data_IF_036929518466
#
_entry.id   IF_036929518466
#
_cell.length_a   1.000
_cell.length_b   1.000
_cell.length_c   1.000
_cell.angle_alpha   90.00
_cell.angle_beta   90.00
_cell.angle_gamma   90.00
#
_symmetry.space_group_name_H-M   'P 1'
#
loop_
_entity.id
_entity.type
_entity.pdbx_description
1 polymer ?
#
# COMPACT_ATOMS: atom_id res chain seq x y z
N UNK A 1 1.91 -6.40 15.40
CA UNK A 1 0.23 -5.80 15.13
C UNK A 1 -0.56 -6.26 13.62
N UNK A 2 -0.23 -7.57 13.66
CA UNK A 2 -1.04 -8.05 12.42
C UNK A 2 -2.25 -8.40 12.30
N UNK A 3 -3.19 -8.10 11.55
CA UNK A 3 -4.65 -8.29 11.60
C UNK A 3 -5.27 -6.91 12.42
N UNK A 4 -4.63 -6.28 13.25
CA UNK A 4 -5.08 -5.49 14.62
C UNK A 4 -6.97 -4.72 14.15
N UNK A 5 -6.42 -4.12 12.92
CA UNK A 5 -8.11 -3.44 12.32
C UNK A 5 -8.32 -4.28 11.22
N UNK A 6 -8.43 -5.58 10.58
CA UNK A 6 -8.85 -6.32 10.00
C UNK A 6 -10.28 -6.77 9.74
N UNK A 7 -10.74 -6.17 8.42
CA UNK A 7 -12.33 -6.45 8.08
C UNK A 7 -13.09 -5.34 8.96
N UNK A 8 -12.49 -4.17 9.75
CA UNK A 8 -13.54 -3.38 10.14
C UNK A 8 -13.59 -2.22 9.17
N UNK A 9 -14.96 -2.90 8.40
CA UNK A 9 -15.44 -2.44 6.85
C UNK A 9 -15.99 -1.10 7.23
N UNK A 10 -16.46 -0.73 8.50
CA UNK A 10 -17.59 0.17 8.58
C UNK A 10 -16.68 1.67 9.35
N UNK A 11 -15.42 1.13 9.57
CA UNK A 11 -14.80 2.32 10.65
C UNK A 11 -14.32 3.08 9.16
N UNK A 12 -14.14 4.67 9.69
CA UNK A 12 -14.25 5.57 8.24
C UNK A 12 -13.33 6.37 9.06
N UNK A 13 -12.46 6.97 10.15
CA UNK A 13 -11.76 7.53 10.86
C UNK A 13 -10.80 6.51 11.98
N UNK A 14 -9.27 6.78 12.77
CA UNK A 14 -8.98 5.82 13.15
C UNK A 14 -7.88 6.74 13.44
N UNK A 15 -7.57 7.38 14.60
CA UNK A 15 -6.49 7.60 15.40
C UNK A 15 -5.34 7.00 16.03
N UNK A 16 -4.16 7.07 15.69
CA UNK A 16 -3.08 6.04 15.64
C UNK A 16 -2.23 7.22 16.59
N UNK A 17 -2.34 7.92 16.57
CA UNK A 17 -0.90 9.62 17.18
C UNK A 17 -0.47 8.60 18.83
N UNK A 18 -0.99 7.49 19.50
CA UNK A 18 -0.73 7.11 21.00
C UNK A 18 0.03 6.25 20.46
N UNK A 19 0.30 5.53 19.24
CA UNK A 19 0.70 4.27 19.32
C UNK A 19 1.82 3.82 19.24
N UNK A 20 2.41 2.96 19.81
CA UNK A 20 3.84 2.72 19.93
C UNK A 20 4.03 1.41 19.06
N UNK A 21 5.01 2.09 18.08
CA UNK A 21 5.09 0.86 16.91
C UNK A 21 6.61 0.20 17.08
N UNK A 22 7.50 1.01 17.97
CA UNK A 22 9.05 0.75 18.14
C UNK A 22 9.58 -0.61 18.10
N UNK A 23 8.87 -1.84 18.46
CA UNK A 23 9.15 -2.93 18.75
C UNK A 23 8.11 -3.86 18.19
N UNK A 24 7.82 -3.24 16.78
CA UNK A 24 6.34 -4.04 16.06
C UNK A 24 7.24 -4.56 14.73
N UNK A 25 7.56 -6.26 15.08
CA UNK A 25 8.28 -7.20 13.53
C UNK A 25 6.90 -6.57 12.60
N UNK A 26 5.47 -6.82 12.78
CA UNK A 26 4.65 -7.47 11.61
C UNK A 26 3.42 -6.43 11.46
N UNK A 27 3.12 -5.74 10.84
CA UNK A 27 2.10 -4.92 10.26
C UNK A 27 1.03 -5.93 8.81
N UNK A 28 1.37 -7.17 8.86
CA UNK A 28 0.70 -7.94 7.75
C UNK A 28 -0.68 -7.70 7.57
N UNK A 29 -1.70 -7.68 6.70
CA UNK A 29 -3.41 -7.36 7.19
C UNK A 29 -3.51 -6.36 7.92
N UNK A 30 -2.90 -5.33 8.50
CA UNK A 30 -3.46 -4.34 9.95
C UNK A 30 -4.63 -3.79 9.41
N UNK A 31 -4.67 -3.09 8.01
CA UNK A 31 -6.00 -2.83 7.93
C UNK A 31 -6.79 -3.30 6.83
N UNK A 32 -6.55 -4.60 6.59
CA UNK A 32 -7.11 -5.80 5.59
C UNK A 32 -8.91 -5.46 5.17
N UNK A 33 -9.38 -5.21 4.42
CA UNK A 33 -10.79 -4.64 4.03
C UNK A 33 -11.02 -3.51 5.21
N UNK A 34 -10.44 -2.70 5.48
CA UNK A 34 -11.20 -1.31 5.92
C UNK A 34 -11.68 -0.46 5.13
N UNK A 35 -13.39 -0.88 4.42
CA UNK A 35 -13.19 -0.72 3.11
C UNK A 35 -13.84 0.77 3.05
N UNK A 36 -14.21 1.54 4.51
CA UNK A 36 -14.99 2.87 4.56
C UNK A 36 -13.88 3.78 5.13
N UNK A 37 -12.78 3.68 5.24
CA UNK A 37 -11.74 3.87 5.84
C UNK A 37 -10.93 5.35 4.97
N UNK A 38 -11.14 6.54 4.75
CA UNK A 38 -10.92 7.41 3.83
C UNK A 38 -10.07 8.23 3.46
N UNK A 39 -8.89 7.99 4.83
CA UNK A 39 -8.18 8.81 5.05
C UNK A 39 -7.20 8.38 6.46
N UNK A 40 -5.74 8.41 6.72
CA UNK A 40 -5.06 7.36 7.59
C UNK A 40 -3.69 8.00 7.99
N UNK A 41 -3.63 8.58 9.14
CA UNK A 41 -2.28 9.19 9.80
C UNK A 41 -1.52 8.35 9.98
N UNK A 42 -0.63 7.83 9.16
CA UNK A 42 0.80 6.94 10.00
C UNK A 42 2.13 7.59 10.53
N UNK A 43 2.41 9.06 10.81
CA UNK A 43 3.49 9.72 10.52
C UNK A 43 4.35 9.43 11.97
N UNK A 44 3.50 8.50 13.07
CA UNK A 44 3.68 8.77 14.52
C UNK A 44 4.58 6.62 14.35
N UNK A 45 4.47 5.82 12.75
CA UNK A 45 4.78 4.67 13.40
C UNK A 45 5.95 4.67 12.62
N UNK A 46 6.84 4.13 13.68
CA UNK A 46 8.41 3.64 13.61
C UNK A 46 8.74 2.12 13.49
N UNK A 47 9.01 1.99 12.18
CA UNK A 47 9.01 0.60 11.54
C UNK A 47 10.19 -0.07 10.96
N UNK A 48 11.45 0.67 11.81
CA UNK A 48 12.43 0.07 11.53
C UNK A 48 12.62 -1.18 11.82
N UNK A 49 11.80 -2.20 12.74
CA UNK A 49 11.89 -3.74 13.30
C UNK A 49 11.08 -4.08 11.86
N UNK A 50 10.32 -3.64 11.29
CA UNK A 50 8.75 -4.42 10.53
C UNK A 50 9.54 -5.57 10.19
N UNK A 51 8.89 -6.76 9.80
CA UNK A 51 9.74 -7.33 8.76
C UNK A 51 8.79 -7.80 7.28
N UNK A 52 7.47 -7.62 7.83
CA UNK A 52 5.80 -8.01 7.41
C UNK A 52 5.20 -7.17 6.83
N UNK A 53 4.85 -6.56 6.04
CA UNK A 53 3.32 -5.47 5.51
C UNK A 53 2.95 -5.92 4.77
N UNK A 54 2.89 -7.26 3.95
CA UNK A 54 1.78 -8.03 3.09
C UNK A 54 0.52 -7.79 3.25
N UNK A 55 -0.58 -7.20 2.37
CA UNK A 55 -1.92 -7.03 2.86
C UNK A 55 -2.18 -5.40 3.15
N UNK A 56 -0.93 -4.92 4.03
CA UNK A 56 -0.95 -3.70 5.07
C UNK A 56 -2.18 -3.25 4.97
N UNK A 57 -2.57 -2.69 3.26
CA UNK A 57 -3.97 -1.52 2.95
C UNK A 57 -5.17 -1.92 2.01
N UNK A 58 -4.76 -3.80 2.01
CA UNK A 58 -5.51 -4.39 0.90
C UNK A 58 -7.13 -4.55 1.07
N UNK A 59 -7.98 -4.11 0.07
CA UNK A 59 -8.92 -3.51 0.24
C UNK A 59 -9.35 -2.27 0.91
N UNK A 60 -8.83 -1.71 1.14
CA UNK A 60 -8.57 -0.41 1.75
C UNK A 60 -9.70 0.59 0.69
N UNK A 61 -10.57 0.08 -0.20
CA UNK A 61 -11.89 0.86 -1.14
C UNK A 61 -11.88 2.04 -1.20
N UNK A 62 -11.62 2.66 -0.06
CA UNK A 62 -12.31 4.18 -0.27
C UNK A 62 -11.14 5.44 -0.26
N UNK A 63 -9.95 4.69 0.60
CA UNK A 63 -8.62 5.55 0.53
C UNK A 63 -8.14 6.27 -0.07
N UNK A 64 -8.08 7.37 -0.23
CA UNK A 64 -8.14 8.07 -1.41
C UNK A 64 -6.03 8.52 -1.72
N UNK A 65 -5.57 9.06 -0.63
CA UNK A 65 -4.79 9.27 -0.74
C UNK A 65 -3.29 8.87 0.80
N UNK A 66 -2.14 8.56 0.93
CA UNK A 66 -1.57 7.85 1.69
C UNK A 66 -0.29 8.20 1.70
N UNK A 67 0.27 8.85 2.55
CA UNK A 67 1.74 9.16 2.87
C UNK A 67 2.56 8.50 3.79
N UNK A 68 3.74 7.43 3.32
CA UNK A 68 4.54 6.64 4.14
C UNK A 68 5.82 7.02 3.74
N UNK A 69 5.99 8.29 3.89
CA UNK A 69 7.76 8.84 3.82
C UNK A 69 8.42 8.76 4.54
N UNK A 70 7.45 8.23 5.91
CA UNK A 70 8.54 7.99 7.26
C UNK A 70 8.88 6.31 7.61
N UNK A 71 7.96 5.45 6.36
CA UNK A 71 8.07 4.35 6.58
C UNK A 71 9.89 3.88 6.39
N UNK A 72 10.72 3.69 7.19
CA UNK A 72 11.92 2.47 7.16
C UNK A 72 11.27 1.45 6.71
N UNK A 73 11.45 0.96 5.41
CA UNK A 73 11.31 -0.27 5.16
C UNK A 73 12.99 -1.59 4.71
N UNK A 74 13.78 -0.82 4.63
CA UNK A 74 15.40 -1.70 4.79
C UNK A 74 15.02 -3.72 5.52
N UNK A 75 14.56 -3.53 6.66
CA UNK A 75 14.36 -4.37 7.26
C UNK A 75 12.63 -5.46 6.85
N UNK A 76 11.78 -5.06 5.62
CA UNK A 76 10.77 -5.82 5.04
C UNK A 76 10.91 -6.64 4.24
N UNK A 77 10.57 -7.97 4.20
CA UNK A 77 10.92 -9.10 3.73
C UNK A 77 9.70 -9.18 2.48
N UNK A 78 8.61 -9.01 3.07
CA UNK A 78 7.47 -9.46 2.41
C UNK A 78 6.16 -8.10 2.19
N UNK A 79 6.11 -6.89 0.88
CA UNK A 79 5.19 -6.53 0.48
C UNK A 79 3.80 -6.95 -0.58
N UNK A 80 3.91 -8.24 -0.53
CA UNK A 80 2.77 -8.61 -1.48
C UNK A 80 1.43 -8.19 -1.18
N UNK A 81 0.21 -8.04 -2.31
CA UNK A 81 -1.09 -6.93 -2.57
C UNK A 81 -0.80 -5.87 -0.87
N UNK A 82 0.63 -4.95 -1.20
CA UNK A 82 0.15 -4.29 0.35
C UNK A 82 -0.66 -3.22 -0.21
N UNK A 83 -1.50 -2.53 -1.31
CA UNK A 83 -2.23 -2.17 -1.70
C UNK A 83 -2.89 -2.50 -2.57
N UNK A 84 -3.02 -3.79 -2.73
CA UNK A 84 -4.04 -4.81 -3.49
C UNK A 84 -5.32 -4.04 -3.39
N UNK A 85 -6.02 -3.55 -4.57
CA UNK A 85 -7.52 -3.39 -4.53
C UNK A 85 -7.89 -2.32 -3.70
N UNK A 86 -6.97 -1.07 -3.70
CA UNK A 86 -7.43 0.25 -3.00
C UNK A 86 -7.81 0.83 -4.07
N UNK A 87 -9.22 0.36 -4.41
CA UNK A 87 -10.11 1.15 -5.95
C UNK A 87 -9.83 2.75 -5.93
N UNK A 88 -9.73 3.34 -4.93
CA UNK A 88 -10.03 5.04 -4.80
C UNK A 88 -8.68 5.99 -4.52
N UNK A 89 -7.42 4.61 -4.23
CA UNK A 89 -6.52 5.38 -4.06
C UNK A 89 -5.77 6.04 -5.16
N UNK A 90 -5.95 7.60 -5.24
CA UNK A 90 -4.88 8.46 -6.40
C UNK A 90 -3.84 9.28 -6.04
N UNK A 91 -3.42 9.52 -4.80
CA UNK A 91 -1.92 9.47 -4.62
C UNK A 91 -1.47 8.61 -3.46
N UNK A 92 -0.20 8.54 -3.99
CA UNK A 92 0.56 7.63 -3.12
C UNK A 92 2.12 8.20 -2.96
N UNK A 93 2.70 8.16 -1.41
CA UNK A 93 3.66 8.70 -1.61
C UNK A 93 4.92 7.54 -0.50
N UNK A 94 5.43 6.91 -1.00
CA UNK A 94 6.54 5.66 -0.88
C UNK A 94 7.69 5.80 -1.22
N UNK A 95 8.13 7.17 -0.96
CA UNK A 95 9.62 7.91 -1.61
C UNK A 95 10.71 7.27 -0.85
N UNK A 96 10.60 6.33 0.55
CA UNK A 96 11.74 6.19 1.32
C UNK A 96 11.65 4.52 1.11
N UNK A 97 10.96 3.86 0.59
CA UNK A 97 10.95 2.60 0.38
C UNK A 97 12.03 1.59 -0.11
N UNK A 98 12.51 1.04 0.09
CA UNK A 98 13.83 -0.20 0.32
C UNK A 98 13.26 -1.58 -0.34
N UNK A 99 13.30 -2.16 -1.16
CA UNK A 99 13.20 -3.37 -2.14
C UNK A 99 13.91 -4.44 -1.80
N UNK A 100 15.25 -3.77 -1.41
CA UNK A 100 16.60 -5.23 -1.46
C UNK A 100 16.27 -6.28 -0.80
N UNK A 101 15.48 -6.68 0.64
CA UNK A 101 14.99 -7.62 1.02
C UNK A 101 13.94 -8.35 0.68
N UNK A 102 13.15 -7.56 0.24
CA UNK A 102 11.88 -7.97 -0.39
C UNK A 102 12.22 -9.34 -1.14
N UNK A 103 11.35 -10.16 -0.59
CA UNK A 103 11.04 -11.22 -2.19
C UNK A 103 10.14 -11.14 -2.74
N UNK A 104 9.28 -11.00 -2.52
CA UNK A 104 8.13 -10.85 -4.06
C UNK A 104 7.44 -9.02 -3.72
N UNK A 105 7.26 -8.32 -4.84
CA UNK A 105 6.36 -7.07 -5.00
C UNK A 105 5.27 -7.23 -5.78
N UNK A 106 5.50 -8.53 -6.37
CA UNK A 106 4.49 -8.68 -7.37
C UNK A 106 2.73 -8.22 -6.92
N UNK A 107 1.91 -8.04 -7.93
CA UNK A 107 0.51 -7.97 -7.03
C UNK A 107 0.58 -6.88 -6.13
N UNK A 108 1.49 -5.59 -5.78
CA UNK A 108 1.48 -4.62 -5.04
C UNK A 108 0.74 -3.61 -4.63
N UNK A 109 0.15 -3.51 -6.35
CA UNK A 109 -0.93 -2.34 -7.01
C UNK A 109 -1.86 -2.85 -7.54
N UNK A 110 -2.19 -4.32 -7.54
CA UNK A 110 -3.33 -4.82 -8.22
C UNK A 110 -4.71 -4.54 -7.79
N UNK A 111 -5.44 -4.49 -8.94
CA UNK A 111 -6.85 -3.47 -8.64
C UNK A 111 -7.00 -2.23 -8.51
N UNK A 112 -5.60 -1.68 -8.16
CA UNK A 112 -5.33 0.10 -8.19
C UNK A 112 -6.56 1.11 -8.76
N UNK A 113 -7.46 0.97 -9.55
CA UNK A 113 -7.61 1.57 -10.78
C UNK A 113 -7.89 3.37 -11.04
N UNK A 114 -7.55 3.81 -10.02
CA UNK A 114 -7.83 5.30 -9.55
C UNK A 114 -5.84 5.65 -9.95
N UNK A 115 -5.12 4.72 -9.24
CA UNK A 115 -3.93 5.34 -9.09
C UNK A 115 -3.11 5.46 -10.46
N UNK A 116 -2.89 6.45 -11.18
CA UNK A 116 -1.98 6.64 -11.77
C UNK A 116 -0.24 6.87 -11.22
N UNK A 117 0.56 6.52 -12.59
CA UNK A 117 2.06 6.12 -11.93
C UNK A 117 2.65 8.08 -11.69
N UNK A 118 1.83 8.92 -12.39
CA UNK A 118 2.22 10.43 -12.15
C UNK A 118 2.50 10.67 -10.64
N UNK A 119 1.07 9.95 -9.93
CA UNK A 119 0.80 10.72 -8.72
C UNK A 119 1.78 9.60 -7.32
N UNK A 120 2.65 9.13 -8.09
CA UNK A 120 3.21 7.91 -6.87
C UNK A 120 4.64 8.34 -6.92
N UNK A 121 5.31 8.87 -5.62
CA UNK A 121 6.61 9.51 -5.39
C UNK A 121 7.10 7.88 -4.94
N UNK A 122 8.06 8.05 -6.08
CA UNK A 122 8.81 6.29 -5.40
C UNK A 122 10.38 6.60 -6.16
N UNK A 123 11.25 5.90 -5.34
CA UNK A 123 12.48 5.90 -5.80
C UNK A 123 12.90 4.52 -6.50
N UNK A 124 12.67 3.67 -5.39
CA UNK A 124 12.41 2.48 -5.61
C UNK A 124 12.60 1.49 -7.39
N UNK A 125 13.71 0.85 -8.23
CA UNK A 125 13.77 0.64 -9.40
C UNK A 125 13.05 -1.02 -9.29
N UNK A 126 12.65 -1.60 -8.28
CA UNK A 126 11.68 -2.64 -8.57
C UNK A 126 10.62 -2.24 -8.31
N UNK A 127 10.19 -1.32 -7.58
CA UNK A 127 8.28 -1.22 -7.25
C UNK A 127 7.66 -0.56 -9.02
N UNK A 128 8.84 1.03 -9.35
CA UNK A 128 9.21 1.50 -10.63
C UNK A 128 9.17 0.42 -11.72
N UNK A 129 9.52 -0.75 -11.72
CA UNK A 129 9.32 -1.69 -12.91
C UNK A 129 8.11 -2.96 -12.43
N UNK A 130 7.45 -2.66 -11.35
CA UNK A 130 6.15 -3.41 -11.02
C UNK A 130 5.19 -2.41 -11.48
N UNK A 131 4.71 -0.97 -11.57
CA UNK A 131 4.33 -0.24 -11.70
C UNK A 131 4.33 0.31 -13.40
N UNK A 132 5.16 -0.09 -13.75
CA UNK A 132 5.09 0.48 -15.11
C UNK A 132 4.33 -1.30 -15.97
N UNK A 133 4.80 -1.96 -15.43
CA UNK A 133 3.79 -3.51 -15.81
C UNK A 133 2.32 -3.13 -16.00
N UNK A 134 2.19 -2.91 -14.63
CA UNK A 134 0.82 -2.48 -14.57
C UNK A 134 -0.25 -1.68 -15.01
N UNK A 135 0.89 -0.49 -15.50
CA UNK A 135 0.45 0.80 -16.15
C UNK A 135 0.51 0.29 -18.14
N UNK A 136 0.96 -0.66 -18.31
CA UNK A 136 0.64 -1.63 -19.81
C UNK A 136 -0.23 -2.55 -20.10
N UNK A 137 -0.48 -3.14 -18.93
CA UNK A 137 -1.36 -4.07 -18.63
C UNK A 137 -2.78 -3.58 -18.77
N UNK A 138 -3.01 -2.05 -18.04
CA UNK A 138 -4.25 -1.16 -18.10
C UNK A 138 -4.86 -0.83 -19.44
N UNK A 139 -3.55 -0.22 -20.06
CA UNK A 139 -3.50 0.27 -21.49
C UNK A 139 -4.13 -0.50 -22.54
N UNK A 140 -3.67 -1.84 -22.64
CA UNK A 140 -3.71 -3.20 -23.15
C UNK A 140 -5.58 -3.19 -23.00
N UNK A 141 -6.17 -3.31 -21.88
CA UNK A 141 -7.44 -3.45 -21.96
C UNK A 141 -8.57 -2.74 -22.01
N UNK A 142 -7.79 -1.25 -21.89
CA UNK A 142 -8.60 0.00 -21.92
C UNK A 142 -8.45 0.05 -23.57
N UNK A 143 -7.73 -0.65 -24.83
CA UNK A 143 -6.85 -0.23 -25.91
C UNK A 143 -8.42 -1.58 -26.69
N UNK A 144 -8.15 -2.99 -25.97
CA UNK A 144 -9.50 -3.67 -26.37
C UNK A 144 -10.67 -3.41 -26.32
N UNK A 145 -11.38 -2.95 -25.27
CA UNK A 145 -12.48 -2.50 -24.54
C UNK A 145 -12.61 -1.35 -25.84
N UNK A 146 -12.15 -0.62 -26.20
CA UNK A 146 -12.54 0.65 -27.29
C UNK A 146 -12.90 0.35 -28.92
N UNK A 147 -12.59 -1.02 -29.05
CA UNK A 147 -12.87 -1.74 -30.28
C UNK A 147 -14.02 -2.40 -30.60
N UNK A 148 -15.23 -1.91 -29.90
CA UNK A 148 -16.25 -2.26 -29.81
C UNK A 148 -17.54 -0.82 -29.83
#
# INVERSE_FOLDING_TARGET
MRCMFSGCSSLKYLNLSNFNTRNVECFGNMFHRCSSLTSLNLSSFDTHKVKNMGGMFKRCSSLKSLDLSNFDTKNVESMCEMFGECSSLTSLNISNFDTRKVDRVEDMFIKCHSLKTENIIVSDDRILAELNSFSRHFKKIEDECNII
#
